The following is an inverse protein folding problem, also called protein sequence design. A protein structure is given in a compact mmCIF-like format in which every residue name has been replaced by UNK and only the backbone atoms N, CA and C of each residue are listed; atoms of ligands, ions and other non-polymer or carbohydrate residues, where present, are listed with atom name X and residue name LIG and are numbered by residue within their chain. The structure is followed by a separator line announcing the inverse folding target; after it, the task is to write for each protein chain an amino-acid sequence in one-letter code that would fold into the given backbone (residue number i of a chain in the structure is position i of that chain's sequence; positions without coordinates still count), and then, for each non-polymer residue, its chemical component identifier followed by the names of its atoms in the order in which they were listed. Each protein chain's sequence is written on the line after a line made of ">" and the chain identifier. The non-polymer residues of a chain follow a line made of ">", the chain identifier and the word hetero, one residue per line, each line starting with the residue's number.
data_IF_706535109848
#
_entry.id   IF_706535109848
#
_cell.length_a   1.000
_cell.length_b   1.000
_cell.length_c   1.000
_cell.angle_alpha   90.00
_cell.angle_beta   90.00
_cell.angle_gamma   90.00
#
_symmetry.space_group_name_H-M   'P 1'
#
loop_
_entity.id
_entity.type
_entity.pdbx_description
1 polymer ?
#
# COMPACT_ATOMS: atom_id res chain seq x y z
N UNK A 1 -27.62 9.83 -8.06
CA UNK A 1 -25.95 10.46 -7.73
C UNK A 1 -25.40 9.18 -8.04
N UNK A 2 -25.20 9.17 -9.05
CA UNK A 2 -23.91 8.02 -9.10
C UNK A 2 -22.41 8.05 -8.62
N UNK A 3 -22.36 6.79 -8.19
CA UNK A 3 -21.00 6.22 -6.96
C UNK A 3 -20.13 5.85 -8.58
N UNK A 4 -19.68 5.98 -9.95
CA UNK A 4 -19.29 5.51 -10.46
C UNK A 4 -18.08 6.68 -11.33
N UNK A 5 -17.50 7.26 -10.52
CA UNK A 5 -16.52 8.47 -11.11
C UNK A 5 -15.60 8.24 -9.81
N UNK A 6 -14.85 7.23 -9.08
CA UNK A 6 -13.91 7.24 -8.29
C UNK A 6 -13.33 5.98 -8.91
N UNK A 7 -12.77 5.50 -9.82
CA UNK A 7 -12.46 4.09 -10.52
C UNK A 7 -11.23 4.68 -11.70
N UNK A 8 -10.91 6.13 -11.83
CA UNK A 8 -10.00 6.63 -13.06
C UNK A 8 -9.45 7.58 -13.23
N UNK A 9 -9.14 8.44 -11.86
CA UNK A 9 -8.08 9.25 -11.99
C UNK A 9 -6.49 8.55 -10.94
N UNK A 10 -6.22 7.76 -11.85
CA UNK A 10 -4.47 7.35 -11.24
C UNK A 10 -4.16 8.89 -11.84
N UNK A 11 -4.59 10.19 -11.20
CA UNK A 11 -3.47 11.02 -11.51
C UNK A 11 -2.52 11.08 -11.41
N UNK A 12 -1.28 11.40 -11.93
CA UNK A 12 -0.15 11.39 -12.31
C UNK A 12 0.49 11.85 -10.94
N UNK A 13 0.90 10.93 -10.19
CA UNK A 13 1.84 11.09 -8.83
C UNK A 13 3.36 10.96 -9.09
N UNK A 14 4.37 12.01 -8.53
CA UNK A 14 5.05 11.20 -8.55
C UNK A 14 5.34 10.34 -7.73
N UNK A 15 5.81 9.42 -8.36
CA UNK A 15 6.01 7.83 -8.28
C UNK A 15 7.70 7.73 -7.23
N UNK A 16 7.66 7.32 -6.45
CA UNK A 16 9.17 7.03 -6.25
C UNK A 16 9.52 5.54 -5.79
N UNK A 17 8.84 4.63 -5.91
CA UNK A 17 9.01 2.99 -6.68
C UNK A 17 8.29 2.53 -7.40
N UNK A 18 8.62 2.10 -8.37
CA UNK A 18 8.08 1.01 -9.51
C UNK A 18 9.00 0.48 -10.11
N UNK A 19 8.36 -1.04 -9.10
CA UNK A 19 9.10 -1.96 -9.53
C UNK A 19 9.21 -2.67 -11.56
N UNK A 20 8.30 -1.91 -12.05
CA UNK A 20 7.72 -2.22 -13.18
C UNK A 20 8.80 -1.54 -14.66
N UNK A 21 9.29 -0.49 -14.02
CA UNK A 21 10.07 0.25 -14.70
C UNK A 21 11.78 0.14 -14.70
N UNK A 22 11.93 -1.29 -13.78
CA UNK A 22 13.54 -1.11 -12.74
C UNK A 22 14.17 0.36 -12.42
N UNK A 23 13.07 1.37 -11.86
CA UNK A 23 13.18 2.47 -11.34
C UNK A 23 13.48 2.63 -9.93
N UNK A 24 14.52 1.72 -8.99
CA UNK A 24 15.11 1.62 -8.29
C UNK A 24 15.62 3.51 -8.15
N UNK A 25 14.98 4.87 -7.01
CA UNK A 25 16.20 5.80 -7.05
C UNK A 25 17.05 5.27 -6.76
N UNK A 26 18.55 5.80 -7.35
CA UNK A 26 19.78 5.27 -6.94
C UNK A 26 20.08 5.50 -5.09
N UNK A 27 21.05 4.64 -4.82
CA UNK A 27 21.89 4.26 -3.18
C UNK A 27 21.14 5.22 -3.17
N UNK A 28 22.49 6.71 -3.82
CA UNK A 28 22.76 7.76 -3.46
C UNK A 28 21.95 8.56 -4.48
N UNK A 29 20.68 9.15 -3.89
CA UNK A 29 19.30 9.64 -4.37
C UNK A 29 19.62 10.83 -5.17
N UNK A 30 19.70 11.47 -6.73
CA UNK A 30 19.15 12.40 -7.27
C UNK A 30 18.76 12.59 -8.38
N UNK A 31 17.65 12.04 -8.99
CA UNK A 31 16.95 12.33 -10.29
C UNK A 31 16.91 13.51 -10.64
N UNK A 32 17.06 14.34 -12.04
CA UNK A 32 16.81 16.02 -11.82
C UNK A 32 15.32 16.15 -12.26
N UNK A 33 15.02 16.33 -10.90
CA UNK A 33 13.83 17.23 -10.34
C UNK A 33 13.72 16.41 -9.18
N UNK A 34 13.98 17.26 -8.03
CA UNK A 34 14.29 16.77 -6.18
C UNK A 34 13.24 15.62 -6.84
N UNK A 35 14.31 14.59 -6.54
CA UNK A 35 14.10 13.17 -5.49
C UNK A 35 12.76 13.03 -4.59
N UNK A 36 12.02 13.54 -4.27
CA UNK A 36 10.99 13.36 -3.08
C UNK A 36 11.46 12.11 -2.21
N UNK A 37 12.32 12.46 -1.22
CA UNK A 37 12.39 11.30 0.23
C UNK A 37 11.22 11.69 0.48
N UNK A 38 10.06 10.24 0.10
CA UNK A 38 9.24 9.88 0.72
C UNK A 38 9.00 9.14 1.98
N UNK A 39 8.93 9.47 2.94
CA UNK A 39 9.31 9.00 4.40
C UNK A 39 8.95 8.20 4.76
N UNK A 40 7.85 7.20 3.79
CA UNK A 40 7.10 5.79 4.14
C UNK A 40 7.70 4.61 3.40
N UNK A 41 8.64 4.96 2.40
CA UNK A 41 8.96 4.25 1.67
C UNK A 41 10.11 3.19 2.53
N UNK A 42 10.94 3.08 3.69
CA UNK A 42 11.19 2.34 4.74
C UNK A 42 10.17 1.19 4.97
N UNK A 43 9.35 1.54 5.64
CA UNK A 43 7.96 0.59 6.07
C UNK A 43 7.38 0.01 4.93
N UNK A 44 7.57 0.85 3.52
CA UNK A 44 6.78 -0.25 2.24
C UNK A 44 7.68 -1.72 2.09
N UNK A 45 9.10 -0.94 1.98
CA UNK A 45 10.57 -2.33 1.77
C UNK A 45 9.81 -3.70 3.46
N UNK A 46 9.36 -3.02 4.25
CA UNK A 46 9.31 -3.82 5.54
C UNK A 46 8.37 -4.38 5.14
N UNK A 47 7.23 -4.38 4.51
CA UNK A 47 5.98 -5.00 4.61
C UNK A 47 6.06 -5.63 3.11
N UNK A 48 6.84 -5.45 2.04
CA UNK A 48 7.18 -6.04 0.96
C UNK A 48 7.73 -6.95 1.47
N UNK A 49 9.00 -7.27 2.24
CA UNK A 49 9.90 -8.08 3.08
C UNK A 49 8.71 -8.97 3.36
N UNK A 50 8.02 -8.51 4.69
CA UNK A 50 6.94 -9.87 4.91
C UNK A 50 5.68 -10.34 4.23
N UNK A 51 5.70 -9.70 3.17
CA UNK A 51 4.84 -10.67 2.19
C UNK A 51 5.47 -11.54 1.47
N UNK A 52 6.70 -11.06 1.15
CA UNK A 52 7.76 -11.91 0.38
C UNK A 52 7.93 -13.20 1.47
N UNK A 53 8.32 -13.02 2.36
CA UNK A 53 8.84 -14.27 3.74
C UNK A 53 7.18 -14.70 3.81
N UNK A 54 6.43 -14.58 4.09
CA UNK A 54 4.35 -15.42 4.10
C UNK A 54 4.84 -16.23 3.22
N UNK A 55 5.42 -16.61 2.37
CA UNK A 55 5.37 -17.71 1.32
C UNK A 55 4.06 -17.22 0.22
N UNK A 56 2.91 -15.89 0.56
CA UNK A 56 2.33 -15.60 -0.15
C UNK A 56 3.56 -15.89 -1.74
N UNK A 57 2.46 -15.36 -2.98
CA UNK A 57 3.75 -15.23 -4.22
C UNK A 57 3.42 -13.79 -3.92
N UNK A 58 5.07 -12.99 -4.64
CA UNK A 58 5.33 -12.01 -4.69
C UNK A 58 4.00 -10.98 -5.26
N UNK A 59 4.06 -9.68 -4.77
CA UNK A 59 2.98 -9.01 -5.67
C UNK A 59 3.57 -8.73 -7.25
N UNK A 60 2.76 -8.11 -8.05
CA UNK A 60 3.49 -8.04 -9.39
C UNK A 60 4.19 -6.90 -9.37
N UNK A 61 3.15 -5.49 -8.40
CA UNK A 61 3.55 -4.54 -8.53
C UNK A 61 3.35 -4.11 -6.73
N UNK A 62 4.19 -3.45 -6.35
CA UNK A 62 4.69 -2.76 -5.40
C UNK A 62 4.85 -1.44 -6.04
N UNK A 63 3.95 -0.28 -5.56
CA UNK A 63 3.72 1.21 -5.42
C UNK A 63 4.04 2.40 -4.44
N UNK A 64 4.62 3.50 -4.36
CA UNK A 64 5.25 4.24 -3.13
C UNK A 64 5.06 5.58 -3.79
N UNK A 65 4.35 6.27 -3.37
CA UNK A 65 3.78 7.98 -3.55
C UNK A 65 3.15 8.40 -3.23
N UNK A 66 2.71 9.87 -3.87
CA UNK A 66 1.90 10.57 -3.78
C UNK A 66 0.60 10.94 -4.42
N UNK A 67 -0.71 10.76 -3.79
CA UNK A 67 -1.80 10.71 -4.67
C UNK A 67 -2.55 11.80 -4.19
N UNK A 68 -3.64 12.84 -5.59
CA UNK A 68 -4.38 14.01 -5.10
C UNK A 68 -5.74 12.97 -4.60
N UNK A 69 -6.09 13.29 -3.70
CA UNK A 69 -7.59 12.89 -2.28
C UNK A 69 -8.37 14.13 -2.33
N UNK A 70 -9.10 14.32 -2.48
CA UNK A 70 -10.24 15.22 -2.29
C UNK A 70 -9.57 17.06 -2.20
N UNK A 71 -8.22 17.27 -3.30
CA UNK A 71 -7.59 18.41 -3.51
C UNK A 71 -6.45 18.66 -2.46
N UNK A 72 -6.08 17.47 -1.80
CA UNK A 72 -4.84 17.08 -1.07
C UNK A 72 -4.19 16.41 -1.50
N UNK A 73 -2.89 16.34 -1.04
CA UNK A 73 -1.59 15.09 -1.76
C UNK A 73 -1.49 13.95 -0.09
N UNK A 74 -1.85 13.06 -0.52
CA UNK A 74 -1.59 11.64 0.69
C UNK A 74 -0.27 10.89 0.35
N UNK A 75 0.58 10.19 0.90
CA UNK A 75 1.14 9.57 0.62
C UNK A 75 0.66 8.12 0.96
N UNK A 76 0.71 7.36 -0.16
CA UNK A 76 0.54 5.82 -0.34
C UNK A 76 1.28 4.87 -0.42
N UNK A 77 1.03 3.37 -0.22
CA UNK A 77 1.67 3.01 -0.42
C UNK A 77 0.45 1.90 -0.97
N UNK A 78 0.75 0.70 -2.26
CA UNK A 78 0.17 -0.21 -2.66
C UNK A 78 1.03 -1.79 -2.69
N UNK A 79 0.51 -2.93 -2.70
CA UNK A 79 0.58 -4.00 -3.26
C UNK A 79 -0.25 -4.88 -4.35
N UNK A 80 0.30 -4.97 -5.07
CA UNK A 80 -1.24 -5.43 -6.26
C UNK A 80 -0.87 -6.99 -6.77
N UNK A 81 -2.23 -8.00 -6.68
CA UNK A 81 -1.89 -8.84 -7.27
C UNK A 81 -2.83 -8.79 -8.30
N UNK A 82 -2.71 -8.42 -9.64
CA UNK A 82 -3.69 -8.30 -10.76
C UNK A 82 -4.88 -9.42 -10.52
N UNK A 83 -5.91 -9.75 -11.38
CA UNK A 83 -6.84 -10.49 -11.88
C UNK A 83 -6.08 -11.45 -12.81
N UNK A 84 -6.07 -12.86 -12.64
CA UNK A 84 -5.68 -13.97 -12.70
C UNK A 84 -4.19 -14.28 -12.42
N UNK A 85 -3.40 -13.48 -11.35
CA UNK A 85 -2.19 -13.77 -11.19
C UNK A 85 -2.45 -14.83 -10.14
N UNK A 86 -0.82 -15.32 -10.32
CA UNK A 86 -0.84 -17.09 -9.72
C UNK A 86 -0.76 -16.92 -8.24
N UNK A 87 -0.79 -16.01 -7.90
CA UNK A 87 -0.22 -16.20 -6.29
C UNK A 87 -1.54 -16.03 -5.75
N UNK A 88 -2.82 -16.08 -6.61
CA UNK A 88 -3.97 -15.69 -5.51
C UNK A 88 -5.19 -16.82 -6.22
N UNK A 89 -5.65 -17.36 -4.66
CA UNK A 89 -6.84 -18.55 -4.51
C UNK A 89 -8.13 -18.30 -5.61
N UNK A 90 -8.51 -19.89 -6.12
CA UNK A 90 -9.75 -18.99 -6.59
C UNK A 90 -10.63 -18.19 -6.99
N UNK A 91 -10.95 -18.14 -5.22
CA UNK A 91 -11.84 -16.77 -4.69
C UNK A 91 -11.16 -15.22 -4.74
N UNK A 92 -10.69 -15.56 -4.60
CA UNK A 92 -9.31 -13.68 -5.13
C UNK A 92 -9.38 -13.51 -6.63
N UNK A 93 -8.82 -14.67 -7.43
CA UNK A 93 -8.24 -14.91 -8.76
C UNK A 93 -8.81 -13.91 -9.35
N UNK A 94 -10.58 -13.97 -9.79
CA UNK A 94 -10.95 -13.33 -10.98
C UNK A 94 -10.90 -11.90 -10.54
N UNK A 95 -10.56 -11.55 -9.18
CA UNK A 95 -11.01 -9.93 -9.27
C UNK A 95 -9.88 -9.61 -8.82
N UNK A 96 -8.97 -9.69 -8.32
CA UNK A 96 -7.17 -9.59 -7.79
C UNK A 96 -7.41 -8.83 -6.50
N UNK A 97 -6.19 -8.86 -5.87
CA UNK A 97 -5.79 -8.03 -5.28
C UNK A 97 -5.15 -6.98 -4.68
N UNK A 98 -5.90 -5.57 -4.30
CA UNK A 98 -4.67 -4.34 -3.92
C UNK A 98 -4.48 -4.58 -2.22
N UNK A 99 -3.28 -4.28 -1.71
CA UNK A 99 -3.64 -4.32 -0.66
C UNK A 99 -2.89 -2.58 -0.33
N UNK A 100 -3.70 -1.95 0.27
CA UNK A 100 -3.17 -0.23 0.01
C UNK A 100 -3.20 0.36 1.23
N UNK A 101 -1.85 1.21 2.14
CA UNK A 101 -2.13 2.27 2.83
C UNK A 101 -1.77 3.38 2.30
N UNK A 102 -2.78 4.25 3.04
CA UNK A 102 -2.81 6.05 3.34
C UNK A 102 -2.05 6.07 4.52
N UNK A 103 -1.85 7.41 4.54
CA UNK A 103 -1.10 8.21 5.65
C UNK A 103 -2.93 8.75 6.22
N UNK A 104 -3.76 8.96 5.03
CA UNK A 104 -5.08 9.51 5.61
C UNK A 104 -6.05 8.29 6.27
N UNK A 105 -6.00 7.15 5.92
CA UNK A 105 -7.04 6.11 5.43
C UNK A 105 -6.25 5.20 6.25
N UNK A 106 -5.31 4.80 6.41
CA UNK A 106 -4.74 3.44 6.73
C UNK A 106 -4.72 2.50 5.96
N UNK A 107 -5.03 1.33 6.57
CA UNK A 107 -4.82 -0.12 5.59
C UNK A 107 -6.09 -0.52 5.15
N UNK A 108 -6.13 -0.54 3.75
CA UNK A 108 -6.95 -1.32 3.05
C UNK A 108 -6.91 -2.30 2.32
N UNK A 109 -7.90 -3.23 1.85
CA UNK A 109 -7.94 -4.13 0.62
C UNK A 109 -8.82 -3.90 0.02
N UNK A 110 -8.68 -4.06 -1.36
CA UNK A 110 -9.58 -3.78 -2.66
C UNK A 110 -9.27 -4.70 -3.50
N UNK A 111 -10.51 -5.07 -4.20
CA UNK A 111 -10.77 -5.86 -5.34
C UNK A 111 -11.19 -5.07 -6.42
N UNK A 112 -11.49 -5.36 -7.55
CA UNK A 112 -11.98 -4.69 -8.77
C UNK A 112 -13.39 -4.29 -8.39
N UNK A 113 -13.75 -4.97 -7.78
CA UNK A 113 -15.46 -4.94 -7.14
C UNK A 113 -15.42 -4.20 -5.88
N UNK A 114 -14.43 -4.46 -4.67
CA UNK A 114 -15.14 -4.22 -3.53
C UNK A 114 -13.67 -4.01 -3.18
N UNK A 115 -14.07 -3.42 -1.62
CA UNK A 115 -13.14 -2.86 -0.33
C UNK A 115 -13.19 -2.86 0.67
N UNK A 116 -12.38 -3.35 1.74
CA UNK A 116 -12.34 -3.02 3.36
C UNK A 116 -11.26 -2.24 3.64
N UNK A 117 -11.67 -1.96 4.71
CA UNK A 117 -10.58 -0.80 6.01
C UNK A 117 -10.21 -2.29 6.22
N UNK A 118 -9.06 -2.25 6.91
CA UNK A 118 -8.35 -3.14 7.65
C UNK A 118 -8.21 -2.25 9.22
N UNK A 119 -8.99 -3.42 10.15
CA UNK A 119 -8.74 -2.92 11.31
C UNK A 119 -7.50 -2.78 12.11
N UNK A 120 -6.50 -2.58 11.80
CA UNK A 120 -5.21 -2.14 12.19
C UNK A 120 -4.69 -0.76 12.41
N UNK A 121 -4.00 -0.27 13.55
CA UNK A 121 -2.95 0.49 13.50
C UNK A 121 -2.09 0.91 11.50
N UNK A 122 -2.04 3.02 12.17
CA UNK A 122 -2.04 3.15 10.54
C UNK A 122 -0.44 2.41 10.34
N UNK A 123 0.55 2.37 11.18
CA UNK A 123 2.02 1.24 11.46
C UNK A 123 1.96 0.81 11.98
N UNK A 124 0.98 0.02 11.26
CA UNK A 124 0.95 -1.92 12.17
C UNK A 124 1.80 -2.81 11.40
N UNK A 125 2.60 -3.22 12.50
CA UNK A 125 3.62 -4.63 12.33
C UNK A 125 3.39 -5.42 10.68
N UNK A 126 4.34 -4.54 10.14
CA UNK A 126 4.50 -5.41 8.62
C UNK A 126 4.16 -6.55 8.62
N UNK A 127 4.40 -7.46 9.78
CA UNK A 127 3.74 -9.59 9.33
C UNK A 127 1.63 -9.17 9.45
N UNK A 128 1.52 -8.22 10.25
CA UNK A 128 0.26 -8.17 10.22
C UNK A 128 -0.65 -7.99 8.76
N UNK A 129 0.10 -7.09 8.19
CA UNK A 129 -0.12 -6.68 6.83
C UNK A 129 0.06 -8.01 5.83
N UNK A 130 1.13 -8.43 5.93
CA UNK A 130 0.98 -9.82 5.49
C UNK A 130 0.26 -10.78 5.60
N UNK A 131 -0.17 -10.76 6.84
CA UNK A 131 -1.00 -12.26 7.37
C UNK A 131 -2.41 -11.19 6.49
N UNK A 132 -2.75 -10.41 6.88
CA UNK A 132 -4.29 -9.66 6.18
C UNK A 132 -3.99 -10.03 4.90
N UNK A 133 -3.03 -9.96 4.07
CA UNK A 133 -2.99 -10.23 2.61
C UNK A 133 -2.98 -11.86 2.05
N UNK A 134 -2.70 -12.52 2.89
CA UNK A 134 -2.37 -14.25 2.73
C UNK A 134 -3.87 -14.10 2.80
N UNK A 135 -4.19 -14.16 3.87
CA UNK A 135 -5.82 -14.36 4.28
C UNK A 135 -6.87 -13.73 2.80
N UNK A 136 -6.79 -12.77 2.59
CA UNK A 136 -7.17 -12.12 1.25
C UNK A 136 -7.16 -12.69 -0.08
N UNK A 137 -5.95 -13.25 -0.10
CA UNK A 137 -5.75 -13.58 -1.48
C UNK A 137 -6.04 -15.26 -1.35
N UNK A 138 -6.60 -15.60 -0.28
CA UNK A 138 -7.10 -17.38 0.20
C UNK A 138 -8.68 -17.32 -0.10
N UNK A 139 -9.24 -16.46 0.66
CA UNK A 139 -10.99 -16.25 0.88
C UNK A 139 -11.31 -15.64 0.15
N UNK A 140 -10.36 -14.14 -0.91
CA UNK A 140 -11.15 -12.95 -1.36
C UNK A 140 -12.08 -12.30 -0.39
N UNK A 141 -12.46 -11.57 -0.93
CA UNK A 141 -13.20 -10.28 0.30
C UNK A 141 -15.13 -10.58 0.31
N UNK A 142 -15.48 -11.42 -0.54
CA UNK A 142 -16.42 -11.78 0.06
C UNK A 142 -16.77 -13.14 0.99
N UNK A 143 -15.09 -13.82 1.41
CA UNK A 143 -14.99 -15.09 1.52
C UNK A 143 -15.08 -14.77 3.44
N UNK A 144 -14.63 -15.56 4.31
CA UNK A 144 -14.03 -15.82 5.41
C UNK A 144 -13.61 -14.19 6.07
N UNK A 145 -14.49 -13.58 7.18
CA UNK A 145 -13.58 -12.37 7.54
C UNK A 145 -12.29 -12.80 8.00
N UNK A 146 -11.39 -11.88 7.98
CA UNK A 146 -10.25 -11.35 8.52
C UNK A 146 -10.34 -11.02 9.89
N UNK A 147 -10.05 -11.86 10.90
CA UNK A 147 -9.93 -11.34 12.28
C UNK A 147 -8.27 -10.79 12.33
N UNK A 148 -8.07 -9.51 13.34
CA UNK A 148 -6.55 -9.39 13.63
C UNK A 148 -6.05 -10.28 14.59
N UNK A 149 -4.94 -10.83 14.28
CA UNK A 149 -4.89 -12.11 14.95
C UNK A 149 -3.99 -11.43 16.86
N UNK A 150 -3.28 -10.47 16.65
CA UNK A 150 -2.89 -9.52 17.47
C UNK A 150 -2.55 -8.43 17.33
N UNK A 151 -2.69 -6.96 18.03
CA UNK A 151 -2.01 -5.96 17.98
C UNK A 151 -0.92 -6.11 17.81
N UNK A 152 -0.15 -5.28 16.87
CA UNK A 152 1.18 -4.71 17.29
C UNK A 152 1.62 -3.30 16.39
N UNK A 153 2.98 -2.77 16.38
CA UNK A 153 3.14 -1.62 15.99
C UNK A 153 4.25 -1.87 15.48
N UNK A 154 4.82 -1.11 14.74
CA UNK A 154 6.31 -1.34 13.76
C UNK A 154 7.48 -0.57 14.56
N UNK A 155 8.25 -1.24 14.52
CA UNK A 155 9.71 -0.63 15.68
C UNK A 155 9.79 0.78 15.73
N UNK A 156 9.79 0.99 14.29
CA UNK A 156 10.16 2.40 13.76
C UNK A 156 8.84 3.45 13.64
N UNK A 157 7.83 2.82 13.74
CA UNK A 157 7.05 3.73 13.55
C UNK A 157 6.52 5.00 13.71
N UNK A 158 7.22 5.19 15.09
CA UNK A 158 6.98 7.08 16.15
C UNK A 158 7.97 7.63 15.22
N UNK A 159 9.12 7.26 14.46
CA UNK A 159 9.96 7.90 13.75
C UNK A 159 9.55 8.31 12.19
N UNK A 160 8.89 7.05 11.78
CA UNK A 160 8.04 7.80 10.32
C UNK A 160 7.12 8.63 10.75
N UNK A 161 5.87 8.48 11.70
CA UNK A 161 5.00 9.17 12.61
C UNK A 161 5.56 10.64 12.18
N UNK A 162 6.89 11.36 12.93
CA UNK A 162 7.50 12.34 12.53
C UNK A 162 7.64 13.06 11.55
N UNK A 163 8.83 11.52 10.79
CA UNK A 163 8.73 11.94 9.53
C UNK A 163 7.45 12.46 8.31
N UNK A 164 6.65 11.65 8.33
CA UNK A 164 5.46 12.22 7.88
C UNK A 164 4.84 13.17 8.15
N UNK A 165 4.65 14.31 9.10
CA UNK A 165 4.24 14.92 9.74
C UNK A 165 5.26 16.12 9.13
N UNK A 166 6.62 16.62 9.57
CA UNK A 166 7.62 16.79 8.85
C UNK A 166 7.39 17.57 7.53
N UNK A 167 7.43 15.96 6.25
CA UNK A 167 7.23 15.82 4.79
C UNK A 167 5.91 16.88 5.25
N UNK A 168 4.57 16.00 5.63
CA UNK A 168 3.51 17.25 5.03
C UNK A 168 3.41 18.79 5.55
N UNK A 169 4.18 19.22 6.16
CA UNK A 169 4.59 20.22 6.60
C UNK A 169 4.97 21.17 5.36
N UNK A 170 6.50 20.30 5.31
CA UNK A 170 7.30 20.84 4.15
C UNK A 170 6.27 21.02 2.85
N UNK A 171 5.62 20.14 2.62
CA UNK A 171 5.28 19.85 1.00
C UNK A 171 3.82 20.84 1.17
N UNK A 172 3.71 21.60 2.31
CA UNK A 172 2.52 22.37 2.23
C UNK A 172 0.92 21.36 1.86
N UNK A 173 0.95 19.86 2.02
CA UNK A 173 -0.15 18.93 1.98
C UNK A 173 -1.23 18.73 2.99
N UNK A 174 -1.79 20.27 3.41
CA UNK A 174 -3.27 20.44 4.37
C UNK A 174 -3.92 20.06 3.49
#
# INVERSE_FOLDING_TARGET
>A
MSAIEESAAAVAGDTGKDIRSGLQPPPDGVHPGLALALPHLPYGDAVHAEVVASRLCPPEFVEAGLAAVGGHRVLFLRLVWPPDHEGLDEAARADGLTVRWSASAGWTVHTVTDYRALPVGLYAHPVLVADAARHFARHGLGGAEWVEPFEARWEDADALEAAVAAFTEREGLR
#
